data_IF_639440566186
#
_entry.id   IF_639440566186
#
_cell.length_a   1.000
_cell.length_b   1.000
_cell.length_c   1.000
_cell.angle_alpha   90.00
_cell.angle_beta   90.00
_cell.angle_gamma   90.00
#
_symmetry.space_group_name_H-M   'P 1'
#
loop_
_entity.id
_entity.type
_entity.pdbx_description
1 polymer ?
#
# COMPACT_ATOMS: atom_id res chain seq x y z
N UNK A 1 -54.28 35.24 -30.77
CA UNK A 1 -53.07 34.27 -29.93
C UNK A 1 -52.24 34.24 -31.36
N UNK A 2 -50.84 34.92 -31.04
CA UNK A 2 -49.97 35.41 -32.08
C UNK A 2 -49.10 34.37 -32.05
N UNK A 3 -48.85 32.94 -32.72
CA UNK A 3 -48.09 32.27 -33.28
C UNK A 3 -46.79 32.94 -33.23
N UNK A 4 -45.53 33.11 -32.19
CA UNK A 4 -44.59 34.00 -32.52
C UNK A 4 -43.25 33.05 -33.43
N UNK A 5 -42.97 33.09 -34.23
CA UNK A 5 -42.37 32.12 -35.27
C UNK A 5 -41.00 32.69 -35.52
N UNK A 6 -39.93 32.00 -34.06
CA UNK A 6 -38.30 32.07 -33.89
C UNK A 6 -38.12 31.17 -34.99
N UNK A 7 -37.47 32.14 -36.03
CA UNK A 7 -36.72 31.59 -36.92
C UNK A 7 -35.41 30.44 -36.64
N UNK A 8 -34.93 29.75 -37.21
CA UNK A 8 -34.46 28.63 -36.90
C UNK A 8 -32.70 29.11 -35.81
N UNK A 9 -32.68 30.56 -36.82
CA UNK A 9 -31.14 31.01 -36.34
C UNK A 9 -30.99 31.54 -35.17
N UNK A 10 -32.34 32.45 -34.94
CA UNK A 10 -32.42 32.68 -33.88
C UNK A 10 -32.63 31.34 -32.57
N UNK A 11 -33.17 30.59 -32.61
CA UNK A 11 -33.28 29.07 -31.73
C UNK A 11 -32.08 28.56 -31.47
N UNK A 12 -30.87 28.94 -32.93
CA UNK A 12 -29.81 28.01 -32.01
C UNK A 12 -28.43 29.42 -31.48
N UNK A 13 -28.94 30.15 -31.73
CA UNK A 13 -27.93 31.65 -31.30
C UNK A 13 -28.56 31.48 -29.43
N UNK A 14 -29.58 31.36 -29.24
CA UNK A 14 -29.79 31.51 -27.71
C UNK A 14 -29.75 30.02 -27.48
N UNK A 15 -29.38 28.79 -27.75
CA UNK A 15 -29.25 27.66 -27.61
C UNK A 15 -27.93 27.75 -27.51
N UNK A 16 -26.75 28.14 -27.83
CA UNK A 16 -25.61 28.24 -27.53
C UNK A 16 -25.69 29.33 -26.81
N UNK A 17 -25.95 30.30 -26.67
CA UNK A 17 -25.90 31.34 -25.43
C UNK A 17 -26.09 30.57 -24.05
N UNK A 18 -27.43 29.49 -24.10
CA UNK A 18 -27.64 29.10 -22.51
C UNK A 18 -26.70 28.19 -22.42
N UNK A 19 -25.58 27.68 -23.34
CA UNK A 19 -24.70 26.45 -22.90
C UNK A 19 -23.52 27.09 -22.62
N UNK A 20 -23.00 28.44 -22.90
CA UNK A 20 -21.81 29.08 -22.66
C UNK A 20 -21.92 29.58 -21.18
N UNK A 21 -23.33 29.62 -20.81
CA UNK A 21 -23.61 30.12 -18.82
C UNK A 21 -23.30 28.71 -17.98
N UNK A 22 -23.48 27.14 -18.63
CA UNK A 22 -23.22 26.57 -17.31
C UNK A 22 -21.88 26.06 -17.55
N UNK A 23 -21.61 27.29 -16.67
CA UNK A 23 -19.98 27.78 -16.02
C UNK A 23 -19.49 26.11 -15.31
N UNK A 24 -18.60 25.60 -15.78
CA UNK A 24 -18.37 24.00 -15.21
C UNK A 24 -17.70 24.23 -13.79
N UNK A 25 -18.81 23.44 -12.73
CA UNK A 25 -18.07 23.09 -11.58
C UNK A 25 -17.02 22.56 -11.23
N UNK A 26 -16.53 22.05 -12.44
CA UNK A 26 -15.17 21.19 -12.10
C UNK A 26 -13.79 21.59 -11.98
N UNK A 27 -14.05 22.83 -12.40
CA UNK A 27 -12.62 23.67 -11.90
C UNK A 27 -11.92 24.00 -9.96
N UNK A 28 -13.24 24.22 -9.44
CA UNK A 28 -13.01 24.66 -8.25
C UNK A 28 -13.38 23.38 -7.45
N UNK A 29 -13.73 22.09 -7.47
CA UNK A 29 -13.54 20.96 -6.92
C UNK A 29 -12.28 20.30 -7.20
N UNK A 30 -11.41 20.78 -7.20
CA UNK A 30 -10.04 20.06 -7.58
C UNK A 30 -9.24 20.62 -6.66
N UNK A 31 -9.12 22.25 -6.63
CA UNK A 31 -8.55 23.02 -5.22
C UNK A 31 -8.65 23.04 -3.98
N UNK A 32 -10.37 22.16 -3.61
CA UNK A 32 -11.54 22.26 -2.29
C UNK A 32 -10.04 20.51 -1.79
N UNK A 33 -10.71 19.37 -2.80
CA UNK A 33 -9.47 18.30 -2.33
C UNK A 33 -8.53 17.65 -2.38
N UNK A 34 -7.60 19.10 -2.57
CA UNK A 34 -6.01 18.93 -2.68
C UNK A 34 -6.04 19.63 -1.31
N UNK A 35 -6.79 20.39 -0.97
CA UNK A 35 -6.87 21.41 0.48
C UNK A 35 -6.78 20.25 1.86
N UNK A 36 -7.88 19.39 1.28
CA UNK A 36 -8.62 18.40 2.60
C UNK A 36 -7.53 16.98 2.68
N UNK A 37 -7.24 17.06 1.44
CA UNK A 37 -5.72 15.63 1.38
C UNK A 37 -4.57 16.28 1.79
N UNK A 38 -4.31 17.51 2.56
CA UNK A 38 -3.26 18.26 3.23
C UNK A 38 -3.49 18.03 4.48
N UNK A 39 -4.76 17.91 4.85
CA UNK A 39 -5.39 17.87 6.59
C UNK A 39 -4.42 16.44 7.14
N UNK A 40 -4.06 15.84 5.97
CA UNK A 40 -3.41 14.64 7.11
C UNK A 40 -2.39 14.81 7.00
N UNK A 41 -1.75 15.48 6.31
CA UNK A 41 0.26 16.02 6.82
C UNK A 41 0.28 16.62 7.21
N UNK A 42 0.91 16.29 8.59
CA UNK A 42 1.64 17.06 9.43
C UNK A 42 2.29 18.52 9.28
N UNK A 43 1.53 19.47 10.00
CA UNK A 43 2.78 21.02 9.88
C UNK A 43 4.17 20.99 9.54
N UNK A 44 4.36 21.04 8.53
CA UNK A 44 6.00 21.22 8.42
C UNK A 44 6.76 20.09 7.47
N UNK A 45 6.08 19.14 6.97
CA UNK A 45 6.08 18.10 6.50
C UNK A 45 5.72 17.98 5.17
N UNK A 46 7.03 18.50 4.22
CA UNK A 46 6.97 18.15 2.19
C UNK A 46 6.96 17.22 1.77
N UNK A 47 5.93 16.33 1.52
CA UNK A 47 5.87 15.59 0.43
C UNK A 47 6.89 15.07 -0.53
N UNK A 48 7.15 16.47 -1.28
CA UNK A 48 7.58 16.43 -2.25
C UNK A 48 9.17 16.23 -2.28
N UNK A 49 9.81 16.42 -1.22
CA UNK A 49 10.88 16.24 -0.73
C UNK A 49 11.48 14.67 -0.83
N UNK A 50 10.43 14.41 -0.17
CA UNK A 50 10.79 12.34 -0.12
C UNK A 50 10.06 11.85 -1.05
N UNK A 51 10.52 10.31 -0.92
CA UNK A 51 10.47 8.95 -2.05
C UNK A 51 10.55 8.03 -0.97
N UNK A 52 9.29 7.44 -0.23
CA UNK A 52 9.63 6.43 0.61
C UNK A 52 9.28 5.33 0.11
N UNK A 53 10.56 4.16 0.43
CA UNK A 53 10.70 2.71 0.40
C UNK A 53 10.48 1.90 1.36
N UNK A 54 11.19 0.80 1.43
CA UNK A 54 10.96 -0.53 2.17
C UNK A 54 11.85 -1.34 1.90
N UNK A 55 13.23 -2.06 2.33
CA UNK A 55 13.81 -3.20 2.23
C UNK A 55 13.57 -4.41 2.87
N UNK A 56 13.75 -5.60 2.50
CA UNK A 56 13.60 -6.77 3.25
C UNK A 56 14.88 -7.41 2.96
N UNK A 57 15.47 -7.93 4.20
CA UNK A 57 16.60 -9.08 4.33
C UNK A 57 16.03 -10.29 3.88
N UNK A 58 15.78 -10.58 3.57
CA UNK A 58 14.72 -12.45 3.96
C UNK A 58 15.80 -13.27 4.98
N UNK A 59 17.32 -13.68 4.56
CA UNK A 59 18.07 -14.37 5.24
C UNK A 59 18.43 -13.37 6.67
N UNK A 60 17.75 -12.20 7.11
CA UNK A 60 17.69 -12.09 8.45
C UNK A 60 16.27 -12.22 9.31
N UNK A 61 15.56 -12.41 8.53
CA UNK A 61 14.61 -12.61 9.36
C UNK A 61 14.14 -13.89 10.16
N UNK A 62 13.56 -14.21 11.53
CA UNK A 62 13.71 -15.39 12.09
C UNK A 62 12.01 -15.61 12.31
N UNK A 63 11.04 -15.00 11.56
CA UNK A 63 9.64 -15.88 11.71
C UNK A 63 9.09 -14.84 12.92
N UNK A 64 9.56 -14.19 14.22
CA UNK A 64 9.53 -13.58 15.44
C UNK A 64 7.61 -13.21 15.72
N UNK A 65 7.29 -12.58 14.67
CA UNK A 65 5.69 -12.20 14.20
C UNK A 65 6.04 -10.69 15.03
N UNK A 66 6.69 -10.30 15.88
CA UNK A 66 7.00 -8.59 15.83
C UNK A 66 6.20 -7.59 15.36
N UNK A 67 6.85 -7.50 14.18
CA UNK A 67 5.75 -6.62 13.26
C UNK A 67 5.21 -6.58 12.67
N UNK A 68 3.86 -7.51 12.92
CA UNK A 68 2.86 -7.85 12.71
C UNK A 68 2.05 -7.38 13.76
N UNK A 69 2.66 -7.82 15.11
CA UNK A 69 2.33 -7.50 16.10
C UNK A 69 2.36 -5.98 16.66
N UNK A 70 3.41 -5.60 16.49
CA UNK A 70 3.54 -3.91 16.92
C UNK A 70 2.67 -2.91 15.43
N UNK A 71 2.62 -3.69 14.50
CA UNK A 71 1.62 -2.86 12.98
C UNK A 71 0.12 -2.86 13.90
N UNK A 72 -0.50 -4.12 14.13
CA UNK A 72 -1.85 -4.14 14.38
C UNK A 72 -1.69 -2.95 15.94
N UNK A 73 -1.02 -3.02 17.23
CA UNK A 73 -0.85 -2.09 18.30
C UNK A 73 -1.06 -0.43 17.40
N UNK A 74 0.10 -0.12 17.03
CA UNK A 74 0.34 0.96 16.35
C UNK A 74 -1.03 1.72 15.52
N UNK A 75 -1.55 0.51 14.35
CA UNK A 75 -2.54 1.50 13.52
C UNK A 75 -3.71 0.51 13.45
N UNK A 76 -4.13 0.25 15.23
CA UNK A 76 -5.55 0.05 15.47
C UNK A 76 -6.08 -1.20 14.61
N UNK A 77 -5.00 -2.35 13.74
CA UNK A 77 -5.66 -3.03 13.41
C UNK A 77 -6.62 -4.39 13.97
N UNK A 78 -7.55 -4.81 13.55
CA UNK A 78 -8.62 -5.66 14.80
C UNK A 78 -7.18 -6.91 15.01
N UNK A 79 -7.83 -7.50 16.19
CA UNK A 79 -7.06 -8.11 16.75
C UNK A 79 -6.99 -9.32 16.59
N UNK A 80 -8.31 -9.92 15.24
CA UNK A 80 -8.93 -11.48 14.87
C UNK A 80 -8.08 -11.47 14.15
N UNK A 81 -7.65 -13.07 13.64
CA UNK A 81 -7.27 -13.73 12.66
C UNK A 81 -7.96 -13.13 11.44
N UNK A 82 -6.87 -12.80 10.41
CA UNK A 82 -6.98 -12.42 9.08
C UNK A 82 -6.82 -10.96 8.53
N UNK A 83 -6.84 -10.26 9.17
CA UNK A 83 -6.91 -8.45 9.33
C UNK A 83 -5.40 -8.40 9.59
N UNK A 84 -5.12 -8.20 8.75
CA UNK A 84 -3.17 -7.65 8.88
C UNK A 84 -2.94 -6.73 7.50
N UNK A 85 -1.89 -5.65 8.41
CA UNK A 85 -1.21 -4.36 7.26
C UNK A 85 0.09 -4.57 6.50
N UNK A 86 0.80 -5.87 7.56
CA UNK A 86 1.93 -6.95 7.11
C UNK A 86 2.03 -7.92 8.23
N UNK A 87 2.30 -8.97 7.65
CA UNK A 87 2.80 -9.99 8.14
C UNK A 87 3.81 -10.82 7.61
N UNK A 88 3.97 -12.39 8.39
CA UNK A 88 5.19 -12.72 7.85
C UNK A 88 4.63 -14.38 7.18
N UNK A 89 4.85 -14.91 6.13
CA UNK A 89 5.31 -16.11 5.53
C UNK A 89 5.88 -17.14 5.81
N UNK A 90 6.33 -18.64 6.24
CA UNK A 90 7.03 -19.31 6.68
C UNK A 90 7.35 -20.18 4.71
N UNK A 91 8.14 -20.20 3.83
CA UNK A 91 8.36 -21.19 3.11
C UNK A 91 9.00 -22.10 3.56
N UNK A 92 8.80 -23.56 3.06
CA UNK A 92 9.05 -24.87 3.29
C UNK A 92 9.46 -25.44 2.30
N UNK A 93 10.57 -25.78 1.47
CA UNK A 93 11.11 -26.17 0.18
C UNK A 93 11.39 -27.78 0.45
N UNK A 94 11.26 -28.63 -0.22
CA UNK A 94 11.11 -30.28 -0.07
C UNK A 94 11.71 -30.77 -1.52
N UNK A 95 12.54 -31.79 -0.97
CA UNK A 95 12.98 -33.20 -2.20
C UNK A 95 12.20 -32.92 -2.97
N UNK A 96 12.32 -32.66 -4.71
CA UNK A 96 11.18 -32.67 -5.43
C UNK A 96 10.63 -31.22 -5.84
N UNK A 97 10.91 -30.16 -5.12
CA UNK A 97 10.11 -28.80 -5.63
C UNK A 97 9.22 -28.44 -4.91
N UNK A 98 7.95 -29.36 -3.96
CA UNK A 98 7.11 -28.91 -3.36
C UNK A 98 7.49 -27.89 -2.68
N UNK A 99 6.39 -27.27 -2.49
CA UNK A 99 6.56 -25.63 -1.80
C UNK A 99 5.76 -25.65 -0.94
N UNK A 100 5.83 -25.72 0.24
CA UNK A 100 4.55 -25.54 1.40
C UNK A 100 4.69 -23.88 1.66
N UNK A 101 3.35 -23.17 2.14
CA UNK A 101 3.63 -22.36 2.53
C UNK A 101 2.72 -22.08 3.94
N UNK A 102 2.78 -21.42 4.72
CA UNK A 102 2.29 -21.13 6.20
C UNK A 102 2.38 -19.77 7.18
N UNK A 103 1.37 -19.23 7.36
CA UNK A 103 1.35 -18.28 8.17
C UNK A 103 0.44 -17.82 9.46
N UNK A 104 0.73 -18.82 10.57
CA UNK A 104 0.04 -18.96 11.68
C UNK A 104 -0.57 -17.71 12.18
N UNK A 105 -1.47 -17.09 12.10
CA UNK A 105 -1.97 -15.58 12.78
C UNK A 105 -1.36 -14.73 11.97
N UNK A 106 -0.56 -14.61 10.75
CA UNK A 106 -0.10 -13.34 9.98
C UNK A 106 1.46 -13.82 11.14
N UNK A 107 2.05 -14.64 11.43
CA UNK A 107 3.07 -15.16 12.28
C UNK A 107 3.62 -14.23 13.45
N UNK A 108 2.32 -14.05 13.67
CA UNK A 108 1.72 -13.46 15.74
C UNK A 108 2.11 -14.71 16.46
N UNK A 109 1.07 -16.01 15.95
CA UNK A 109 1.56 -16.86 16.92
C UNK A 109 2.25 -17.91 17.01
N UNK A 110 4.07 -17.44 15.98
CA UNK A 110 5.06 -18.35 15.78
C UNK A 110 4.26 -19.65 15.00
N UNK A 111 5.86 -19.74 14.80
CA UNK A 111 5.75 -20.97 13.87
C UNK A 111 5.89 -22.33 14.45
N UNK A 112 5.24 -23.25 14.39
CA UNK A 112 5.43 -24.92 15.10
C UNK A 112 6.27 -25.65 14.41
N UNK A 113 6.77 -26.01 14.92
CA UNK A 113 7.97 -27.37 14.06
C UNK A 113 7.02 -28.36 13.64
N UNK A 114 7.02 -28.60 12.22
CA UNK A 114 6.03 -29.43 11.85
C UNK A 114 6.91 -30.87 11.89
N UNK A 115 6.42 -32.07 12.12
CA UNK A 115 6.68 -33.89 11.74
C UNK A 115 6.69 -33.18 10.34
N UNK A 116 7.67 -33.63 9.32
CA UNK A 116 8.02 -33.90 7.97
C UNK A 116 8.21 -34.92 7.65
N UNK A 117 7.02 -35.70 6.65
CA UNK A 117 7.27 -37.24 6.16
C UNK A 117 8.37 -36.70 4.57
N UNK A 118 8.80 -35.95 4.55
CA UNK A 118 9.34 -35.25 3.62
C UNK A 118 10.46 -34.86 3.65
N UNK A 119 11.56 -34.95 3.32
CA UNK A 119 12.92 -34.33 3.20
C UNK A 119 13.20 -32.85 3.08
N UNK A 120 12.88 -32.01 4.02
CA UNK A 120 12.82 -30.54 4.08
C UNK A 120 14.74 -29.82 3.56
N UNK A 121 14.52 -29.53 2.54
CA UNK A 121 15.80 -28.99 2.06
C UNK A 121 15.82 -27.58 2.59
N UNK A 122 15.07 -26.54 2.71
CA UNK A 122 15.35 -25.21 3.35
C UNK A 122 14.22 -25.04 3.67
N UNK A 123 14.08 -23.73 4.59
CA UNK A 123 12.67 -23.27 4.93
C UNK A 123 13.36 -21.36 5.35
N UNK A 124 12.51 -20.88 4.81
CA UNK A 124 12.94 -18.97 5.18
C UNK A 124 11.54 -18.53 5.70
N UNK A 125 11.68 -17.48 6.05
CA UNK A 125 10.77 -16.34 6.25
C UNK A 125 10.66 -15.04 5.77
N UNK A 126 9.19 -14.89 5.14
CA UNK A 126 9.35 -13.93 4.14
C UNK A 126 7.65 -12.51 4.59
N UNK A 127 8.61 -11.09 5.48
CA UNK A 127 7.73 -10.96 5.76
C UNK A 127 7.21 -9.86 4.64
N UNK A 128 5.42 -9.98 4.48
CA UNK A 128 4.87 -9.07 3.40
C UNK A 128 4.14 -7.90 4.09
N UNK A 129 4.06 -7.21 3.33
CA UNK A 129 3.20 -5.32 3.83
C UNK A 129 2.23 -5.27 2.17
N UNK A 130 1.74 -4.48 2.34
CA UNK A 130 1.23 -3.40 0.83
C UNK A 130 2.80 -3.20 0.22
N UNK A 131 2.71 -3.27 -1.75
CA UNK A 131 3.71 -2.72 -2.06
C UNK A 131 4.16 -1.30 -2.31
N UNK A 132 3.13 -0.40 -1.91
CA UNK A 132 3.09 0.83 -2.43
C UNK A 132 3.81 1.32 -3.72
N UNK A 133 2.88 0.68 -4.09
CA UNK A 133 3.60 0.72 -5.52
C UNK A 133 3.45 1.93 -6.15
N UNK A 134 4.29 2.46 -7.32
CA UNK A 134 3.97 3.84 -8.04
C UNK A 134 3.17 3.65 -8.91
N UNK A 135 3.01 2.26 -9.96
CA UNK A 135 1.46 1.98 -10.58
C UNK A 135 0.73 1.75 -9.63
N UNK A 136 -0.15 2.33 -8.86
CA UNK A 136 -0.71 1.25 -8.22
C UNK A 136 -2.11 1.23 -8.84
N UNK A 137 -2.94 -0.14 -8.99
CA UNK A 137 -3.98 -0.60 -9.41
C UNK A 137 -5.21 -0.28 -8.96
N UNK A 138 -5.36 -0.38 -7.40
CA UNK A 138 -5.97 -0.09 -6.13
C UNK A 138 -6.69 1.25 -5.78
N UNK A 139 -5.74 2.37 -6.54
CA UNK A 139 -5.70 3.89 -7.18
C UNK A 139 -6.91 3.99 -8.39
N UNK A 140 -6.47 3.40 -8.97
CA UNK A 140 -6.89 3.21 -10.98
C UNK A 140 -8.58 3.02 -10.03
N UNK A 141 -8.65 1.90 -9.80
CA UNK A 141 -10.20 1.62 -9.85
C UNK A 141 -11.02 1.96 -8.59
N UNK A 142 -10.43 3.12 -8.07
CA UNK A 142 -11.35 4.01 -6.74
C UNK A 142 -12.18 4.54 -7.22
N UNK A 143 -13.69 4.30 -7.06
CA UNK A 143 -14.34 5.37 -7.94
C UNK A 143 -14.62 6.71 -7.21
N UNK A 144 -14.50 6.97 -5.85
CA UNK A 144 -14.59 7.78 -5.17
C UNK A 144 -13.01 8.74 -4.81
N UNK A 145 -12.22 8.34 -5.04
CA UNK A 145 -10.79 8.83 -5.32
C UNK A 145 -10.30 8.88 -3.30
N UNK A 146 -11.11 7.96 -3.12
CA UNK A 146 -10.86 7.70 -1.62
C UNK A 146 -9.26 6.81 -1.30
N UNK A 147 -8.94 5.82 -2.24
CA UNK A 147 -7.51 5.54 -2.30
C UNK A 147 -6.80 6.74 -3.53
N UNK A 148 -5.35 7.11 -2.34
CA UNK A 148 -4.95 8.04 -3.43
C UNK A 148 -3.12 7.79 -3.28
N UNK A 149 -2.51 8.32 -3.56
CA UNK A 149 -0.64 8.49 -4.09
C UNK A 149 -0.73 10.00 -3.56
N UNK A 150 0.18 10.01 -2.44
CA UNK A 150 1.07 11.04 -2.27
C UNK A 150 2.21 11.35 -2.97
N UNK A 151 2.46 13.09 -3.25
CA UNK A 151 3.71 13.49 -3.84
C UNK A 151 5.20 12.32 -3.15
N UNK A 152 5.51 12.09 -2.19
CA UNK A 152 5.99 10.75 -1.64
C UNK A 152 6.15 9.72 -1.97
N UNK A 153 4.93 9.24 -2.94
CA UNK A 153 4.80 8.37 -3.38
C UNK A 153 3.71 7.26 -2.40
N UNK A 154 3.50 7.46 -0.83
CA UNK A 154 2.59 6.53 -0.18
C UNK A 154 1.17 6.74 -1.16
N UNK A 155 0.74 5.34 -0.71
CA UNK A 155 -0.71 5.11 -1.07
C UNK A 155 -1.72 5.01 0.20
N UNK A 156 -2.66 5.99 0.15
CA UNK A 156 -3.52 6.49 1.30
C UNK A 156 -4.72 5.46 0.81
N UNK A 157 -5.53 5.86 2.06
CA UNK A 157 -7.00 5.34 2.06
C UNK A 157 -7.56 6.61 3.27
N UNK A 158 -8.11 7.69 2.37
CA UNK A 158 -9.07 8.49 3.14
C UNK A 158 -10.22 7.29 3.45
N UNK A 159 -10.83 7.23 4.74
CA UNK A 159 -11.57 6.79 5.41
C UNK A 159 -13.09 7.51 5.18
N UNK A 160 -13.04 8.89 5.33
CA UNK A 160 -14.39 9.56 4.90
C UNK A 160 -15.27 9.60 3.41
N UNK A 161 -14.33 9.73 2.60
CA UNK A 161 -14.42 9.61 1.11
C UNK A 161 -14.66 7.83 0.87
N UNK A 162 -14.25 6.63 1.38
CA UNK A 162 -14.64 5.66 1.37
C UNK A 162 -15.44 4.60 1.78
N UNK A 163 -16.36 4.31 0.36
CA UNK A 163 -17.49 3.56 0.66
C UNK A 163 -17.70 2.09 0.55
N UNK A 164 -16.39 1.56 0.95
CA UNK A 164 -16.16 -0.10 1.61
C UNK A 164 -17.03 -0.95 0.21
N UNK A 165 -16.85 -0.08 -1.01
CA UNK A 165 -17.01 -1.02 -2.23
C UNK A 165 -16.42 -2.62 -2.78
N UNK A 166 -14.85 -2.02 -1.83
CA UNK A 166 -13.99 -3.50 -1.94
C UNK A 166 -13.15 -3.68 -3.37
N UNK A 167 -13.60 -2.59 -4.23
CA UNK A 167 -12.67 -3.37 -6.14
C UNK A 167 -11.25 -2.99 -5.29
N UNK A 168 -10.65 -1.79 -4.87
CA UNK A 168 -8.95 -1.80 -4.22
C UNK A 168 -8.70 -3.20 -3.64
N UNK A 169 -9.94 -3.45 -3.21
CA UNK A 169 -9.11 -5.38 -2.58
C UNK A 169 -8.68 -6.23 -3.55
N UNK A 170 -9.89 -6.03 -4.33
CA UNK A 170 -9.84 -7.31 -5.37
C UNK A 170 -8.96 -7.01 -6.78
N UNK A 171 -8.64 -5.25 -6.70
CA UNK A 171 -7.44 -5.26 -7.67
C UNK A 171 -5.83 -5.44 -7.02
N UNK A 172 -5.73 -5.68 -5.82
CA UNK A 172 -4.59 -5.53 -5.51
C UNK A 172 -3.80 -7.24 -5.74
N UNK A 173 -3.28 -7.30 -6.51
CA UNK A 173 -2.23 -8.26 -6.60
C UNK A 173 -1.42 -9.51 -5.52
N UNK A 174 -1.49 -8.55 -4.47
CA UNK A 174 -0.44 -9.01 -3.38
C UNK A 174 -1.14 -9.22 -1.89
N UNK A 175 -2.49 -8.78 -2.11
CA UNK A 175 -3.88 -9.83 -0.92
C UNK A 175 -3.28 -8.86 0.39
N UNK A 176 -2.98 -7.22 -0.09
CA UNK A 176 -2.01 -6.53 0.75
C UNK A 176 -3.33 -6.00 1.05
N UNK A 177 -4.97 -5.76 1.11
CA UNK A 177 -6.05 -4.95 1.62
C UNK A 177 -6.96 -6.08 2.13
N UNK A 178 -7.27 -4.95 3.23
CA UNK A 178 -8.69 -5.67 3.65
C UNK A 178 -9.96 -5.35 4.01
N UNK A 179 -10.83 -5.26 4.41
CA UNK A 179 -12.25 -4.28 4.77
C UNK A 179 -12.23 -4.07 6.08
N UNK A 180 -12.13 -3.50 6.93
CA UNK A 180 -12.16 -3.10 8.54
C UNK A 180 -13.27 -3.35 8.72
N UNK A 181 -13.73 -4.63 9.71
CA UNK A 181 -15.22 -5.03 9.97
C UNK A 181 -15.92 -4.17 10.92
N UNK A 182 -15.60 -3.02 11.64
CA UNK A 182 -16.43 -1.75 12.22
C UNK A 182 -16.64 -0.91 10.95
N UNK A 183 -15.56 -0.21 11.14
CA UNK A 183 -15.51 0.81 9.86
C UNK A 183 -15.82 0.57 8.55
N UNK A 184 -16.00 -0.64 8.30
CA UNK A 184 -16.51 -0.86 6.69
C UNK A 184 -15.26 -0.32 5.58
N UNK A 185 -14.61 0.17 5.82
CA UNK A 185 -13.72 0.87 4.97
C UNK A 185 -12.26 0.44 4.28
N UNK A 186 -11.96 0.62 3.15
CA UNK A 186 -10.55 -0.38 2.84
C UNK A 186 -9.01 -0.26 4.03
N UNK A 187 -8.78 -0.84 4.28
CA UNK A 187 -7.04 -0.64 4.79
C UNK A 187 -6.19 -1.75 4.29
N UNK A 188 -5.40 -1.07 4.23
CA UNK A 188 -3.58 -1.53 4.11
C UNK A 188 -2.53 -0.58 4.71
N UNK A 189 -1.42 -1.32 4.58
CA UNK A 189 -0.39 -0.51 5.00
C UNK A 189 0.43 1.26 4.61
N UNK A 190 0.57 1.55 5.76
CA UNK A 190 0.78 2.90 5.04
C UNK A 190 2.13 3.28 4.92
N UNK A 191 3.16 2.66 5.02
CA UNK A 191 4.07 2.95 6.10
C UNK A 191 4.09 3.54 7.05
N UNK A 192 3.11 3.75 8.29
CA UNK A 192 2.91 4.11 9.53
C UNK A 192 3.15 5.83 9.19
N UNK A 193 2.31 6.42 8.02
CA UNK A 193 2.46 7.91 7.78
C UNK A 193 2.40 9.28 8.64
N UNK A 194 1.74 9.11 9.89
CA UNK A 194 1.72 9.37 11.13
C UNK A 194 3.36 9.25 11.77
N UNK A 195 3.73 9.10 11.22
CA UNK A 195 4.78 8.19 11.85
C UNK A 195 6.30 9.16 11.07
N UNK A 196 6.21 8.48 10.03
CA UNK A 196 7.00 8.98 8.80
C UNK A 196 7.32 10.58 8.68
N UNK A 197 6.38 11.28 8.37
CA UNK A 197 5.91 12.88 8.88
C UNK A 197 6.54 13.35 9.99
N UNK A 198 6.91 12.18 11.08
CA UNK A 198 7.65 13.41 12.10
C UNK A 198 8.75 12.50 12.52
N UNK A 199 9.40 12.31 11.02
CA UNK A 199 10.71 11.89 11.39
C UNK A 199 10.93 10.55 11.51
N UNK A 200 10.06 9.64 11.95
CA UNK A 200 10.09 7.97 12.58
C UNK A 200 10.27 7.70 11.84
N UNK A 201 10.87 6.12 12.35
CA UNK A 201 10.98 5.06 11.18
C UNK A 201 9.65 4.25 11.36
N UNK A 202 8.43 3.62 10.81
CA UNK A 202 7.57 2.74 10.71
C UNK A 202 7.51 1.94 12.13
N UNK A 203 6.46 1.37 12.87
CA UNK A 203 6.53 0.40 14.32
C UNK A 203 7.30 -1.01 13.74
N UNK A 204 6.98 -1.44 12.25
CA UNK A 204 7.78 -2.61 12.12
C UNK A 204 9.19 -2.82 12.32
N UNK A 205 9.82 -1.53 11.53
CA UNK A 205 11.06 -1.33 11.55
C UNK A 205 11.73 -1.22 12.91
N UNK A 206 10.76 -0.56 13.78
CA UNK A 206 11.65 -0.30 14.73
C UNK A 206 11.94 -1.08 15.75
N UNK A 207 10.98 -2.41 15.53
CA UNK A 207 10.56 -3.33 16.51
C UNK A 207 11.34 -4.66 16.23
N UNK A 208 12.04 -4.21 14.96
CA UNK A 208 12.67 -5.44 14.40
C UNK A 208 13.85 -5.81 14.64
N UNK A 209 13.83 -7.09 15.40
CA UNK A 209 15.45 -7.10 16.15
C UNK A 209 16.60 -7.80 15.28
N UNK A 210 16.04 -8.59 14.50
CA UNK A 210 17.34 -8.95 13.38
C UNK A 210 17.58 -7.36 12.42
N UNK A 211 17.21 -6.54 12.44
CA UNK A 211 16.77 -5.38 11.32
C UNK A 211 16.54 -6.10 9.92
N UNK A 212 15.83 -6.71 9.70
CA UNK A 212 15.47 -7.57 8.27
C UNK A 212 14.36 -6.71 7.60
N UNK A 213 14.16 -5.57 7.96
CA UNK A 213 13.52 -4.58 7.62
C UNK A 213 13.96 -3.31 7.75
N UNK A 214 14.03 -2.76 6.47
CA UNK A 214 14.88 -1.37 6.53
C UNK A 214 14.41 -0.06 6.03
N UNK A 215 13.77 1.10 5.82
CA UNK A 215 12.78 2.22 5.96
C UNK A 215 13.98 3.09 5.04
N UNK A 216 13.74 4.07 3.91
CA UNK A 216 14.59 5.00 4.18
C UNK A 216 13.44 5.63 2.99
N UNK A 217 14.19 7.08 2.48
CA UNK A 217 13.96 7.74 1.42
C UNK A 217 15.14 7.47 0.09
N UNK A 218 14.43 7.51 -0.75
CA UNK A 218 14.79 6.76 -2.35
C UNK A 218 16.01 8.07 -2.41
N UNK A 219 15.16 9.33 -2.27
CA UNK A 219 16.03 10.19 -3.05
C UNK A 219 17.03 10.92 -2.09
N UNK A 220 17.24 10.29 -0.92
CA UNK A 220 18.51 10.35 0.25
C UNK A 220 19.72 9.84 -0.17
N UNK A 221 21.03 10.24 -0.32
CA UNK A 221 21.84 9.82 -0.76
C UNK A 221 22.49 8.64 0.06
N UNK A 222 22.20 9.31 1.32
CA UNK A 222 22.97 8.67 2.48
C UNK A 222 21.81 7.78 3.65
N UNK A 223 20.58 7.69 2.96
CA UNK A 223 19.20 6.67 3.25
C UNK A 223 19.79 5.34 3.28
N UNK A 224 19.43 4.74 4.41
CA UNK A 224 19.62 3.36 5.05
C UNK A 224 18.88 2.48 3.79
N UNK A 225 18.07 2.71 3.21
CA UNK A 225 17.44 1.94 2.15
C UNK A 225 18.40 1.79 0.67
N UNK A 226 18.93 3.02 0.69
CA UNK A 226 19.72 3.65 -0.59
C UNK A 226 21.13 2.51 -0.55
N UNK A 227 21.02 2.85 1.00
CA UNK A 227 22.57 1.85 1.12
C UNK A 227 22.10 0.03 0.97
N UNK A 228 21.35 -0.13 1.28
CA UNK A 228 20.72 -1.44 1.12
C UNK A 228 20.34 -2.03 -0.47
N UNK A 229 20.04 -1.19 -0.95
CA UNK A 229 19.89 -1.64 -2.29
C UNK A 229 21.27 -1.49 -3.32
N UNK A 230 21.80 -1.11 -2.58
CA UNK A 230 23.41 -0.91 -3.61
C UNK A 230 24.08 -2.06 -2.93
N UNK A 231 24.08 -2.40 -1.87
CA UNK A 231 24.71 -3.63 -1.38
C UNK A 231 24.61 -4.80 -1.70
N UNK A 232 22.72 -4.91 -2.35
CA UNK A 232 22.54 -6.24 -1.94
C UNK A 232 21.48 -6.69 -3.36
N UNK A 233 21.51 -8.15 -4.32
CA UNK A 233 21.06 -8.36 -5.30
C UNK A 233 19.42 -7.85 -4.90
N UNK A 234 18.81 -6.98 -5.55
CA UNK A 234 17.84 -6.77 -5.23
C UNK A 234 16.59 -7.28 -6.53
N UNK A 235 15.20 -7.69 -5.67
CA UNK A 235 13.98 -8.60 -6.50
C UNK A 235 13.21 -7.68 -5.74
N UNK A 236 11.81 -7.57 -6.54
CA UNK A 236 10.44 -6.94 -6.23
C UNK A 236 9.14 -8.28 -6.38
N UNK A 237 8.58 -7.94 -5.80
CA UNK A 237 7.39 -9.13 -5.97
C UNK A 237 6.68 -9.24 -7.17
N UNK A 238 6.30 -9.82 -8.03
CA UNK A 238 5.74 -9.68 -9.37
C UNK A 238 5.85 -9.20 -9.91
N UNK A 239 7.14 -9.16 -10.46
CA UNK A 239 7.64 -7.74 -11.77
C UNK A 239 6.90 -7.45 -12.72
N UNK A 240 6.34 -8.72 -13.44
CA UNK A 240 5.62 -9.15 -14.30
C UNK A 240 4.21 -8.31 -14.83
N UNK A 241 3.37 -7.91 -13.52
CA UNK A 241 2.79 -6.98 -13.41
C UNK A 241 2.98 -5.87 -13.56
N UNK A 242 4.06 -5.08 -13.79
CA UNK A 242 4.65 -3.50 -13.79
C UNK A 242 3.68 -2.38 -12.99
N UNK A 243 3.54 -3.17 -11.59
CA UNK A 243 2.77 -2.33 -10.50
C UNK A 243 4.21 -1.04 -9.92
N UNK A 244 5.37 -1.40 -10.51
CA UNK A 244 6.59 -0.63 -9.75
C UNK A 244 6.33 -0.63 -8.50
N UNK A 245 6.89 -1.83 -7.34
CA UNK A 245 6.87 -2.50 -5.95
C UNK A 245 7.74 -1.02 -5.23
N UNK A 246 7.75 -0.37 -3.91
CA UNK A 246 8.43 0.15 -3.73
C UNK A 246 8.90 -0.47 -2.44
N UNK A 247 8.71 -1.92 -2.14
CA UNK A 247 9.07 -2.76 -0.93
C UNK A 247 10.06 -3.73 -2.15
N UNK A 248 11.28 -3.87 -1.30
CA UNK A 248 12.77 -4.33 -2.22
C UNK A 248 13.11 -5.44 -1.26
N UNK A 249 13.25 -6.20 -1.59
CA UNK A 249 13.64 -7.67 -1.03
C UNK A 249 15.40 -7.97 -1.60
N UNK A 250 15.98 -8.49 -0.56
CA UNK A 250 17.30 -9.10 -0.91
C UNK A 250 17.16 -10.70 -0.08
N UNK A 251 17.38 -11.58 -1.17
CA UNK A 251 17.57 -12.97 -0.71
C UNK A 251 16.17 -13.60 -1.11
N UNK A 252 15.09 -12.75 -2.23
CA UNK A 252 13.87 -13.32 -2.86
C UNK A 252 14.24 -14.63 -3.34
N UNK A 253 13.52 -15.79 -2.65
CA UNK A 253 13.69 -16.83 -3.68
C UNK A 253 12.50 -16.69 -4.87
N UNK A 254 12.86 -17.81 -6.28
CA UNK A 254 11.78 -17.85 -7.05
C UNK A 254 10.51 -18.19 -6.84
N UNK A 255 10.72 -19.22 -5.54
CA UNK A 255 9.40 -19.59 -4.84
C UNK A 255 8.36 -18.88 -4.65
N UNK A 256 8.49 -17.87 -4.00
CA UNK A 256 7.70 -16.66 -3.41
C UNK A 256 6.88 -15.54 -4.43
N UNK A 257 5.68 -16.57 -4.47
CA UNK A 257 4.46 -15.62 -5.42
C UNK A 257 3.95 -14.74 -4.84
#
# INVERSE_FOLDING_TARGET
MDIINIGRREFFERLVFSLLSLSFPGLLGTEEKDKEKNSIIEKGYDPKAHSWGMGIKIDRCIGCGRCANACKKENDVPPLPFYFRTWVERYIVFEGGEVVVDSPNGGVDGFKRRVLEKRMLRSFFVPKLCNQCANPPCVQVCPTGATFKTDDGVVLVDSEYCIGCEYCIQACPYGSRFLHPETRTAEKCTFCYHRIAKGMVPACVEVCPTQARVFGDRKGRASPLVRFMRMNKIRVLKPYLNTEPRVFYAGLDMEVK
#
